data_IF_862354314196
#
_entry.id   IF_862354314196
#
_cell.length_a   1.000
_cell.length_b   1.000
_cell.length_c   1.000
_cell.angle_alpha   90.00
_cell.angle_beta   90.00
_cell.angle_gamma   90.00
#
_symmetry.space_group_name_H-M   'P 1'
#
loop_
_entity.id
_entity.type
_entity.pdbx_description
1 polymer ?
#
# COMPACT_ATOMS: atom_id res chain seq x y z
N UNK A 1 -9.33 9.86 11.21
CA UNK A 1 -8.46 8.96 11.05
C UNK A 1 -8.97 7.88 12.66
N UNK A 2 -8.38 8.66 13.02
CA UNK A 2 -8.77 7.74 14.80
C UNK A 2 -9.82 7.58 15.24
N UNK A 3 -11.04 7.78 15.31
CA UNK A 3 -12.34 7.17 15.88
C UNK A 3 -12.58 5.74 15.55
N UNK A 4 -12.18 5.41 13.60
CA UNK A 4 -12.04 4.33 12.90
C UNK A 4 -11.31 3.06 13.40
N UNK A 5 -10.17 3.41 13.75
CA UNK A 5 -8.87 2.65 14.31
C UNK A 5 -9.12 2.29 15.43
N UNK A 6 -9.66 2.77 16.64
CA UNK A 6 -10.24 2.40 17.74
C UNK A 6 -11.17 1.41 18.39
N UNK A 7 -11.83 0.75 16.43
CA UNK A 7 -12.40 0.63 16.67
C UNK A 7 -12.30 -1.27 15.56
N UNK A 8 -11.62 -0.78 14.76
CA UNK A 8 -11.13 -1.84 13.81
C UNK A 8 -10.31 -3.07 14.38
N UNK A 9 -10.65 -4.21 13.83
CA UNK A 9 -9.48 -5.45 14.33
C UNK A 9 -8.70 -5.79 13.12
N UNK A 10 -8.89 -4.83 11.84
CA UNK A 10 -7.99 -5.04 10.57
C UNK A 10 -8.12 -3.65 10.10
N UNK A 11 -6.82 -3.74 9.94
CA UNK A 11 -6.73 -2.04 8.99
C UNK A 11 -6.09 -2.14 8.09
N UNK A 12 -6.56 -2.11 6.59
CA UNK A 12 -5.90 -2.40 5.17
C UNK A 12 -5.58 -0.69 4.69
N UNK A 13 -3.85 -0.98 3.85
CA UNK A 13 -3.56 -0.29 3.51
C UNK A 13 -4.01 -0.41 2.19
N UNK A 14 -4.37 0.17 1.53
CA UNK A 14 -4.31 0.57 -0.30
C UNK A 14 -4.49 1.86 -1.04
N UNK A 15 -3.98 2.70 -0.18
CA UNK A 15 -3.71 3.96 -0.72
C UNK A 15 -2.56 4.00 -1.65
N UNK A 16 -2.31 5.46 -2.58
CA UNK A 16 -1.41 5.60 -3.33
C UNK A 16 -0.24 6.07 -2.63
N UNK A 17 1.18 5.97 -2.88
CA UNK A 17 2.40 6.65 -2.34
C UNK A 17 2.27 8.21 -3.08
N UNK A 18 1.97 8.83 -2.19
CA UNK A 18 2.16 10.67 -2.43
C UNK A 18 2.77 11.30 -1.50
N UNK A 19 3.09 12.55 -1.68
CA UNK A 19 3.59 13.20 -0.65
C UNK A 19 2.41 13.30 0.86
N UNK A 20 0.94 13.17 0.66
CA UNK A 20 0.55 13.74 1.10
C UNK A 20 0.20 12.36 2.14
N UNK A 21 0.88 11.02 1.64
CA UNK A 21 0.08 9.62 2.09
C UNK A 21 1.74 9.19 2.61
N UNK A 22 2.90 9.17 2.50
CA UNK A 22 3.92 9.08 2.86
C UNK A 22 4.17 9.19 4.54
N UNK A 23 4.27 8.09 4.85
CA UNK A 23 4.42 7.93 6.54
C UNK A 23 3.23 8.08 7.11
N UNK A 24 1.93 7.95 6.21
CA UNK A 24 0.58 8.69 7.00
C UNK A 24 -0.27 7.64 8.29
N UNK A 25 0.74 6.47 8.25
CA UNK A 25 0.36 5.58 9.37
C UNK A 25 1.82 5.16 10.16
N UNK A 26 1.92 6.19 10.52
CA UNK A 26 2.92 6.63 11.92
C UNK A 26 2.95 5.86 13.15
N UNK A 27 4.00 6.01 14.00
CA UNK A 27 3.87 5.33 15.62
C UNK A 27 2.36 6.27 16.29
N UNK A 28 2.48 7.49 16.29
CA UNK A 28 0.99 7.60 16.67
C UNK A 28 -0.57 7.26 16.11
N UNK A 29 -0.55 6.99 14.76
CA UNK A 29 -1.93 6.43 14.07
C UNK A 29 -1.68 4.59 14.73
N UNK A 30 -0.49 3.96 14.75
CA UNK A 30 -0.16 2.61 15.48
C UNK A 30 -0.56 2.33 16.80
N UNK A 31 -0.27 3.37 17.56
CA UNK A 31 -1.00 3.51 18.68
C UNK A 31 -2.54 3.92 19.24
N UNK A 32 -2.88 4.39 17.93
CA UNK A 32 -4.23 4.89 18.25
C UNK A 32 -5.14 3.51 17.87
N UNK A 33 -4.79 2.31 17.37
CA UNK A 33 -5.29 1.50 16.48
C UNK A 33 -5.79 0.29 17.69
N UNK A 34 -6.73 -0.26 17.45
CA UNK A 34 -7.43 -1.08 19.18
C UNK A 34 -6.01 -2.27 19.47
N UNK A 35 -6.10 -2.52 20.47
CA UNK A 35 -5.09 -3.58 21.02
C UNK A 35 -4.99 -4.57 20.97
N UNK A 36 -4.26 -5.72 19.76
CA UNK A 36 -4.42 -6.52 19.49
C UNK A 36 -5.18 -6.66 17.94
N UNK A 37 -5.17 -5.50 16.97
CA UNK A 37 -5.79 -5.15 15.75
C UNK A 37 -4.38 -5.55 15.12
N UNK A 38 -4.55 -6.04 13.59
CA UNK A 38 -3.66 -6.42 12.86
C UNK A 38 -3.64 -5.30 11.85
N UNK A 39 -2.27 -5.19 11.32
CA UNK A 39 -2.18 -4.15 10.18
C UNK A 39 -1.84 -4.82 8.32
N UNK A 40 -2.37 -4.65 7.27
CA UNK A 40 -2.10 -5.35 5.97
C UNK A 40 -2.07 -4.44 5.53
N UNK A 41 -0.82 -4.42 5.09
CA UNK A 41 0.16 -3.60 3.20
C UNK A 41 -0.19 -4.35 2.15
N UNK A 42 -1.01 -3.65 1.24
CA UNK A 42 -1.06 -3.81 0.27
C UNK A 42 -0.98 -2.77 -1.13
N UNK A 43 -0.75 -1.41 -0.01
CA UNK A 43 -0.26 -0.57 -1.00
C UNK A 43 1.39 -0.10 -1.16
N UNK A 44 2.10 0.84 -0.54
CA UNK A 44 3.18 1.02 -1.03
C UNK A 44 4.13 0.66 0.71
N UNK A 45 5.38 0.40 0.88
CA UNK A 45 5.79 0.19 2.32
C UNK A 45 5.77 1.51 2.95
N UNK A 46 6.17 3.19 2.20
CA UNK A 46 6.40 3.68 2.26
C UNK A 46 4.99 4.66 3.06
N UNK A 47 3.85 3.76 3.08
CA UNK A 47 2.45 4.63 4.00
C UNK A 47 2.83 4.51 5.22
N UNK A 48 3.52 3.44 5.68
CA UNK A 48 3.87 3.12 6.78
C UNK A 48 5.03 3.43 7.90
N UNK A 49 5.68 3.87 8.57
CA UNK A 49 6.59 3.70 9.25
C UNK A 49 6.95 2.67 9.72
N UNK A 50 7.99 1.73 9.35
CA UNK A 50 8.32 0.72 9.45
C UNK A 50 9.09 0.08 10.60
N UNK A 51 10.05 1.58 11.20
CA UNK A 51 10.18 1.37 12.20
C UNK A 51 9.29 1.15 13.15
N UNK A 52 8.19 1.98 13.49
CA UNK A 52 7.70 2.26 14.30
C UNK A 52 6.15 0.96 14.37
N UNK A 53 6.31 0.46 13.27
CA UNK A 53 5.67 -1.24 13.05
C UNK A 53 6.32 -1.86 13.68
N UNK A 54 7.52 -2.24 13.42
CA UNK A 54 8.52 -2.94 14.12
C UNK A 54 8.21 -3.21 15.22
N UNK A 55 8.38 -1.97 16.09
CA UNK A 55 7.95 -1.74 17.52
C UNK A 55 6.75 -2.14 18.18
N UNK A 56 6.01 -1.85 17.28
CA UNK A 56 4.34 -2.10 18.09
C UNK A 56 4.06 -3.78 17.89
N UNK A 57 4.76 -4.27 16.89
CA UNK A 57 4.60 -5.88 16.89
C UNK A 57 5.58 -6.58 18.07
N UNK A 58 6.51 -5.80 17.54
CA UNK A 58 7.51 -6.53 19.17
C UNK A 58 7.25 -6.30 20.49
N UNK A 59 6.23 -5.17 20.65
CA UNK A 59 5.83 -4.77 22.33
C UNK A 59 4.44 -5.71 22.26
N UNK A 60 3.59 -6.61 21.28
CA UNK A 60 2.82 -7.16 21.22
C UNK A 60 1.31 -6.13 21.17
N UNK A 61 1.58 -4.97 20.89
CA UNK A 61 0.68 -4.06 20.60
C UNK A 61 -0.40 -4.52 19.59
N UNK A 62 0.10 -4.86 18.41
CA UNK A 62 -0.49 -5.12 17.39
C UNK A 62 -0.64 -7.00 17.11
N UNK A 63 -1.73 -7.65 17.12
CA UNK A 63 -1.50 -8.97 17.07
C UNK A 63 -1.01 -10.19 15.74
N UNK A 64 -0.43 -8.83 14.87
CA UNK A 64 0.28 -9.55 13.76
C UNK A 64 0.58 -8.35 12.23
N UNK A 65 0.61 -8.36 11.51
CA UNK A 65 0.90 -8.29 10.07
C UNK A 65 0.62 -8.81 8.99
N UNK A 66 0.32 -8.21 7.66
CA UNK A 66 0.58 -9.24 6.34
C UNK A 66 1.13 -8.31 5.64
N UNK A 67 2.41 -8.21 5.15
CA UNK A 67 3.10 -7.29 4.45
C UNK A 67 3.35 -7.76 2.82
N UNK A 68 2.88 -7.42 1.84
CA UNK A 68 3.67 -7.59 0.35
C UNK A 68 4.38 -6.24 -0.24
N UNK A 69 4.31 -5.53 0.32
CA UNK A 69 5.41 -4.23 0.18
C UNK A 69 6.17 -3.83 1.23
N UNK A 70 7.39 -2.90 1.02
CA UNK A 70 8.12 -2.92 2.25
C UNK A 70 8.54 -1.03 1.83
N UNK A 71 9.82 -0.54 3.26
CA UNK A 71 10.31 0.67 2.56
C UNK A 71 11.53 0.36 1.85
N UNK A 72 11.73 -0.83 1.82
CA UNK A 72 13.35 -0.79 0.72
C UNK A 72 12.78 -2.51 0.35
N UNK A 73 12.88 -2.40 -1.19
CA UNK A 73 12.38 -3.79 -1.64
C UNK A 73 13.72 -3.87 -2.70
N UNK A 74 14.15 -4.95 -2.72
CA UNK A 74 13.19 -6.44 -1.58
C UNK A 74 13.56 -6.63 -0.72
N UNK A 75 12.45 -7.13 0.22
CA UNK A 75 13.05 -6.82 2.09
C UNK A 75 14.42 -7.37 2.22
N UNK A 76 15.30 -6.46 2.55
CA UNK A 76 16.69 -6.67 3.58
C UNK A 76 16.50 -8.41 4.08
N UNK A 77 17.44 -8.80 3.91
CA UNK A 77 17.43 -10.41 4.54
C UNK A 77 17.86 -9.82 6.03
N UNK A 78 18.65 -9.25 6.28
CA UNK A 78 18.35 -8.58 8.15
C UNK A 78 17.87 -7.83 8.68
N UNK A 79 16.15 -8.08 7.70
CA UNK A 79 15.13 -7.29 8.56
C UNK A 79 14.79 -8.40 9.76
N UNK A 80 14.04 -7.47 11.12
CA UNK A 80 13.46 -8.27 12.13
C UNK A 80 12.19 -8.98 11.47
N UNK A 81 11.34 -8.57 10.29
CA UNK A 81 10.12 -8.90 9.90
C UNK A 81 10.07 -10.28 9.83
N UNK A 82 10.87 -10.68 9.06
CA UNK A 82 11.15 -11.93 8.58
C UNK A 82 11.30 -13.34 9.67
N UNK A 83 11.33 -12.42 11.12
CA UNK A 83 11.10 -13.85 12.45
C UNK A 83 9.94 -13.33 12.91
N UNK A 84 9.67 -12.64 13.07
CA UNK A 84 8.13 -11.90 14.37
C UNK A 84 7.25 -13.08 13.90
N UNK A 85 6.66 -13.29 15.02
CA UNK A 85 5.48 -13.97 15.28
C UNK A 85 4.48 -13.46 15.14
N UNK A 86 3.20 -13.78 14.20
CA UNK A 86 2.11 -12.88 13.50
C UNK A 86 2.67 -12.65 12.29
N UNK A 87 3.68 -12.14 11.56
CA UNK A 87 3.58 -11.14 10.76
C UNK A 87 3.89 -12.53 9.52
N UNK A 88 3.05 -11.94 8.53
CA UNK A 88 2.68 -12.77 7.17
C UNK A 88 3.51 -11.40 5.77
N UNK A 89 4.78 -12.42 5.20
CA UNK A 89 5.14 -11.70 4.31
C UNK A 89 5.05 -12.43 2.87
N UNK A 90 4.55 -11.59 1.71
CA UNK A 90 4.34 -12.19 0.45
C UNK A 90 5.54 -11.38 -0.37
N UNK A 91 6.19 -11.45 -1.85
CA UNK A 91 6.66 -10.82 -2.73
C UNK A 91 5.57 -9.23 -3.24
N UNK A 92 6.25 -8.70 -3.61
CA UNK A 92 5.24 -7.17 -4.03
C UNK A 92 4.18 -7.69 -5.32
N UNK A 93 3.04 -8.78 -5.23
CA UNK A 93 2.83 -9.67 -6.03
C UNK A 93 1.15 -9.55 -5.86
N UNK A 94 0.50 -8.77 -4.80
CA UNK A 94 -0.57 -8.76 -3.87
C UNK A 94 -1.62 -8.16 -5.40
N UNK A 95 -1.31 -7.35 -6.04
CA UNK A 95 -1.87 -7.10 -7.25
C UNK A 95 -1.96 -7.75 -8.46
N UNK A 96 -1.23 -9.22 -9.01
CA UNK A 96 -0.82 -10.09 -9.92
C UNK A 96 -2.45 -10.88 -9.78
N UNK A 97 -2.88 -10.93 -10.43
CA UNK A 97 -4.11 -11.58 -10.95
C UNK A 97 -4.57 -11.92 -12.03
N UNK A 98 -5.30 -13.44 -11.92
CA UNK A 98 -5.66 -14.01 -13.36
C UNK A 98 -6.25 -12.63 -14.38
N UNK A 99 -5.51 -12.70 -15.75
CA UNK A 99 -5.58 -12.09 -16.92
C UNK A 99 -5.52 -10.38 -16.74
N UNK A 100 -4.38 -10.06 -15.53
CA UNK A 100 -3.71 -8.65 -15.16
C UNK A 100 -2.84 -8.49 -16.08
N UNK A 101 -1.79 -9.32 -16.86
CA UNK A 101 -1.31 -9.29 -17.67
C UNK A 101 -1.53 -8.75 -19.14
N UNK A 102 -2.69 -9.60 -19.52
CA UNK A 102 -3.51 -9.44 -20.87
C UNK A 102 -3.98 -8.19 -20.64
N UNK A 103 -5.02 -7.54 -19.96
CA UNK A 103 -5.58 -6.23 -19.39
C UNK A 103 -4.43 -5.20 -19.84
N UNK A 104 -3.12 -5.44 -18.86
CA UNK A 104 -2.35 -4.34 -18.71
C UNK A 104 -1.43 -3.94 -20.45
N UNK A 105 -1.21 -5.13 -21.25
CA UNK A 105 -0.78 -4.79 -22.29
C UNK A 105 -2.21 -3.95 -23.38
N UNK A 106 -3.54 -4.50 -23.10
CA UNK A 106 -4.72 -4.00 -23.82
C UNK A 106 -4.46 -2.63 -23.48
N UNK A 107 -4.28 -1.96 -22.59
CA UNK A 107 -4.17 -0.69 -21.97
C UNK A 107 -3.44 0.27 -22.84
N UNK A 108 -1.53 -0.38 -22.68
CA UNK A 108 -0.36 0.14 -23.20
C UNK A 108 -0.85 0.05 -24.36
N UNK A 109 -1.35 -0.90 -25.38
CA UNK A 109 -1.53 -1.18 -26.83
C UNK A 109 -2.78 0.39 -27.37
N UNK A 110 -3.77 0.43 -26.26
CA UNK A 110 -4.50 1.60 -27.00
C UNK A 110 -3.62 2.36 -26.34
N UNK A 111 -3.05 2.73 -25.43
CA UNK A 111 -2.61 4.55 -25.45
C UNK A 111 -1.03 4.17 -26.61
N UNK A 112 -0.39 3.39 -27.06
CA UNK A 112 0.29 3.76 -27.65
C UNK A 112 -0.26 4.12 -29.13
N UNK A 113 -1.23 3.25 -29.50
CA UNK A 113 -2.09 3.75 -30.38
C UNK A 113 -2.79 5.69 -30.40
N UNK A 114 -2.96 5.57 -29.13
CA UNK A 114 -3.78 6.72 -29.31
C UNK A 114 -2.55 8.21 -29.06
N UNK A 115 -1.34 7.75 -28.73
CA UNK A 115 -0.02 8.53 -28.85
C UNK A 115 0.36 9.39 -30.17
N UNK A 116 0.32 7.73 -30.99
CA UNK A 116 0.93 8.09 -32.55
C UNK A 116 -0.19 8.77 -33.24
N UNK A 117 -1.27 8.70 -32.96
CA UNK A 117 -2.06 9.22 -33.48
C UNK A 117 -2.58 10.89 -33.02
N UNK A 118 -2.40 11.29 -31.78
CA UNK A 118 -2.57 12.24 -31.22
C UNK A 118 -3.54 12.75 -30.23
N UNK A 119 -3.94 11.59 -30.01
CA UNK A 119 -5.43 11.68 -29.84
C UNK A 119 -5.36 11.45 -27.60
N UNK A 120 -6.39 11.97 -26.95
CA UNK A 120 -5.98 11.71 -25.90
C UNK A 120 -5.96 10.41 -24.88
N UNK A 121 -4.72 9.91 -23.87
CA UNK A 121 -4.73 9.28 -23.29
C UNK A 121 -5.51 8.51 -22.35
N UNK A 122 -5.83 7.60 -22.04
CA UNK A 122 -6.63 6.79 -20.91
C UNK A 122 -5.39 7.11 -19.75
N UNK A 123 -6.42 6.77 -18.63
CA UNK A 123 -5.45 6.29 -17.20
C UNK A 123 -4.22 7.86 -16.97
N UNK A 124 -4.27 8.86 -17.46
CA UNK A 124 -3.47 10.32 -17.33
C UNK A 124 -2.84 10.24 -15.92
N UNK A 125 -1.80 9.45 -15.48
CA UNK A 125 -1.71 10.44 -13.85
C UNK A 125 -0.98 11.32 -13.80
N UNK A 126 -1.77 12.11 -12.73
CA UNK A 126 -1.51 13.86 -12.52
C UNK A 126 -0.13 13.46 -11.35
N UNK A 127 0.95 13.86 -12.13
CA UNK A 127 2.25 13.58 -11.78
C UNK A 127 2.66 14.58 -10.51
N UNK A 128 1.58 15.40 -10.36
CA UNK A 128 1.79 16.38 -9.09
C UNK A 128 1.06 15.36 -7.80
N UNK A 129 -0.50 14.62 -8.15
CA UNK A 129 -1.38 13.99 -7.27
C UNK A 129 -0.36 12.50 -6.94
N UNK A 130 -0.01 12.27 -7.75
CA UNK A 130 0.62 10.49 -8.29
C UNK A 130 -0.48 9.86 -8.13
N UNK A 131 -1.71 9.66 -9.20
CA UNK A 131 -2.83 9.00 -9.27
C UNK A 131 -3.73 9.36 -10.23
N UNK A 132 -4.06 8.78 -10.88
CA UNK A 132 -4.82 9.29 -12.38
C UNK A 132 -6.59 10.11 -11.61
N UNK A 133 -6.43 11.05 -12.44
CA UNK A 133 -7.76 12.24 -11.66
C UNK A 133 -8.72 11.43 -12.74
N UNK A 134 -10.27 10.94 -12.28
CA UNK A 134 -11.34 10.55 -13.04
C UNK A 134 -12.05 11.38 -12.89
N UNK A 135 -11.95 13.25 -12.69
CA UNK A 135 -13.07 14.18 -13.04
C UNK A 135 -14.82 13.71 -13.22
N UNK A 136 -15.00 12.41 -13.71
CA UNK A 136 -16.33 11.80 -13.52
C UNK A 136 -16.79 11.01 -12.44
N UNK A 137 -15.77 10.55 -11.78
CA UNK A 137 -16.26 9.33 -10.95
C UNK A 137 -16.10 10.46 -9.50
N UNK A 138 -17.02 10.69 -8.98
CA UNK A 138 -17.25 11.35 -7.41
C UNK A 138 -16.50 10.71 -6.62
N UNK A 139 -15.42 10.52 -5.20
CA UNK A 139 -14.81 10.21 -4.45
C UNK A 139 -15.89 10.40 -3.49
#
# INVERSE_FOLDING_TARGET
MTPALKKADYVVLAAPLTNGTRGMVDASVLAAMKPGARLINVGRGGLVDEEALIDHLAAGRLAGAALDVFGQEPLPAESPLWDMPGVMISPHTAGETTGEREALVEVFLDNLTRHIEGRPLRNVVDKRRGYVVDETRPV
#
